data_IF_061370237874
#
_entry.id   IF_061370237874
#
_cell.length_a   1.000
_cell.length_b   1.000
_cell.length_c   1.000
_cell.angle_alpha   90.00
_cell.angle_beta   90.00
_cell.angle_gamma   90.00
#
_symmetry.space_group_name_H-M   'P 1'
#
loop_
_entity.id
_entity.type
_entity.pdbx_description
1 polymer ?
#
# COMPACT_ATOMS: atom_id res chain seq x y z
N UNK A 1 53.12 0.76 4.59
CA UNK A 1 51.44 0.86 4.07
C UNK A 1 50.98 -0.33 3.71
N UNK A 2 49.87 -1.27 4.17
CA UNK A 2 49.70 -2.23 3.99
C UNK A 2 49.18 -2.63 2.57
N UNK A 3 49.32 -3.72 1.77
CA UNK A 3 48.67 -4.00 0.31
C UNK A 3 47.10 -3.89 0.48
N UNK A 4 46.94 -3.74 -0.49
CA UNK A 4 45.08 -3.60 -0.70
C UNK A 4 44.24 -5.02 -0.12
N UNK A 5 45.23 -6.44 -0.35
CA UNK A 5 44.68 -7.34 0.75
C UNK A 5 44.40 -7.17 2.26
N UNK A 6 45.38 -6.66 2.92
CA UNK A 6 45.57 -6.37 4.02
C UNK A 6 44.10 -5.23 4.57
N UNK A 7 44.40 -4.07 3.50
CA UNK A 7 43.00 -2.98 3.89
C UNK A 7 41.58 -3.95 3.21
N UNK A 8 41.20 -4.78 2.63
CA UNK A 8 40.11 -5.90 2.46
C UNK A 8 40.09 -6.79 3.55
N UNK A 9 41.11 -6.71 4.24
CA UNK A 9 40.83 -7.87 4.97
C UNK A 9 39.88 -7.09 6.62
N UNK A 10 40.91 -6.20 6.78
CA UNK A 10 41.04 -4.95 7.67
C UNK A 10 39.07 -4.11 7.54
N UNK A 11 38.71 -4.36 6.67
CA UNK A 11 37.24 -3.68 6.10
C UNK A 11 36.45 -5.04 6.52
N UNK A 12 37.05 -5.89 6.28
CA UNK A 12 36.14 -7.24 6.00
C UNK A 12 35.51 -7.93 7.46
N UNK A 13 36.76 -7.73 8.38
CA UNK A 13 36.94 -7.51 9.89
C UNK A 13 36.27 -6.37 10.59
N UNK A 14 35.98 -5.45 10.28
CA UNK A 14 35.54 -4.41 10.92
C UNK A 14 34.18 -4.48 10.36
N UNK A 15 33.50 -5.27 9.02
CA UNK A 15 32.07 -5.24 8.87
C UNK A 15 31.61 -6.25 9.89
N UNK A 16 32.55 -7.37 9.94
CA UNK A 16 32.39 -8.27 10.59
C UNK A 16 31.94 -8.37 12.31
N UNK A 17 33.13 -7.48 12.31
CA UNK A 17 32.81 -6.52 13.40
C UNK A 17 31.84 -6.14 13.96
N UNK A 18 31.16 -5.38 13.24
CA UNK A 18 29.96 -4.55 13.42
C UNK A 18 28.61 -5.14 12.92
N UNK A 19 29.21 -5.85 12.29
CA UNK A 19 27.25 -6.85 12.28
C UNK A 19 27.01 -7.88 13.48
N UNK A 20 28.36 -8.24 14.54
CA UNK A 20 28.54 -9.05 15.82
C UNK A 20 28.04 -8.28 16.86
N UNK A 21 28.46 -6.96 16.67
CA UNK A 21 28.08 -5.94 17.83
C UNK A 21 26.27 -5.60 17.51
N UNK A 22 26.36 -5.23 16.13
CA UNK A 22 24.53 -5.34 15.58
C UNK A 22 23.79 -6.35 16.08
N UNK A 23 24.32 -7.65 15.84
CA UNK A 23 23.35 -8.50 16.97
C UNK A 23 23.10 -9.25 18.39
N UNK A 24 24.34 -8.83 18.72
CA UNK A 24 24.26 -8.66 20.14
C UNK A 24 23.40 -7.61 20.76
N UNK A 25 23.80 -6.82 20.28
CA UNK A 25 22.87 -5.49 20.83
C UNK A 25 21.44 -5.31 20.05
N UNK A 26 20.94 -6.41 19.42
CA UNK A 26 19.20 -6.68 18.90
C UNK A 26 18.92 -7.85 19.70
N UNK A 27 19.73 -8.65 19.99
CA UNK A 27 19.38 -9.41 20.58
C UNK A 27 19.07 -9.37 22.45
N UNK A 28 20.22 -8.50 23.03
CA UNK A 28 20.08 -7.63 24.15
C UNK A 28 18.75 -6.58 24.11
N UNK A 29 18.68 -5.77 23.04
CA UNK A 29 16.90 -5.17 22.76
C UNK A 29 16.21 -5.82 22.95
N UNK A 30 16.13 -6.98 22.48
CA UNK A 30 14.64 -7.89 22.56
C UNK A 30 14.75 -8.57 23.42
N UNK A 31 15.62 -9.22 24.36
CA UNK A 31 15.76 -9.24 25.98
C UNK A 31 15.18 -8.45 26.81
N UNK A 32 14.98 -7.36 26.67
CA UNK A 32 15.04 -6.22 27.55
C UNK A 32 13.81 -6.04 27.84
N UNK A 33 12.70 -5.37 29.22
CA UNK A 33 12.14 -5.73 29.30
C UNK A 33 11.41 -3.73 29.03
N UNK A 34 10.52 -3.70 28.56
CA UNK A 34 9.78 -2.19 28.50
C UNK A 34 9.91 -1.46 30.14
N UNK A 35 10.52 -0.95 30.35
CA UNK A 35 10.76 -0.05 31.81
C UNK A 35 9.48 1.32 31.86
N UNK A 36 8.49 1.09 33.05
CA UNK A 36 7.65 1.92 33.27
C UNK A 36 8.23 3.63 33.14
N UNK A 37 8.14 4.31 32.70
CA UNK A 37 8.27 5.68 32.91
C UNK A 37 6.92 6.62 32.78
N UNK A 38 7.55 7.01 34.38
CA UNK A 38 6.43 8.03 35.08
C UNK A 38 5.79 9.32 33.98
N UNK A 39 4.99 9.83 34.34
CA UNK A 39 4.07 10.67 33.65
C UNK A 39 4.69 12.40 34.14
N UNK A 40 5.46 12.49 35.19
CA UNK A 40 5.97 13.56 35.07
C UNK A 40 7.58 13.72 34.78
N UNK A 41 8.09 12.23 34.72
CA UNK A 41 9.13 12.53 33.70
C UNK A 41 8.88 12.59 31.97
N UNK A 42 7.97 12.01 31.67
CA UNK A 42 6.83 12.55 30.15
C UNK A 42 7.12 13.69 30.23
N UNK A 43 6.35 14.63 31.08
CA UNK A 43 6.34 16.04 30.90
C UNK A 43 7.25 17.32 31.06
N UNK A 44 8.09 16.58 31.86
CA UNK A 44 10.19 17.05 32.34
C UNK A 44 10.30 17.18 30.73
N UNK A 45 10.32 16.10 30.32
CA UNK A 45 10.73 15.86 28.80
C UNK A 45 10.40 16.51 27.99
N UNK A 46 9.33 16.39 27.48
CA UNK A 46 8.56 17.27 27.16
C UNK A 46 8.65 19.21 26.78
N UNK A 47 8.87 19.59 28.16
CA UNK A 47 9.46 21.13 28.14
C UNK A 47 10.31 21.01 28.23
N UNK A 48 11.94 20.01 28.76
CA UNK A 48 13.06 20.24 27.89
C UNK A 48 13.35 20.67 26.91
N UNK A 49 12.50 19.66 25.49
CA UNK A 49 12.67 19.71 24.30
C UNK A 49 11.66 20.24 23.46
N UNK A 50 10.92 21.35 24.14
CA UNK A 50 9.95 21.84 23.77
C UNK A 50 10.12 22.94 22.67
N UNK A 51 11.52 23.55 22.90
CA UNK A 51 12.34 24.41 21.83
C UNK A 51 12.94 24.20 20.78
N UNK A 52 13.52 22.69 21.34
CA UNK A 52 13.97 21.91 20.22
C UNK A 52 13.24 21.06 18.96
N UNK A 53 12.07 20.70 19.60
CA UNK A 53 10.71 20.18 18.90
C UNK A 53 10.96 20.94 17.41
N UNK A 54 10.78 20.55 16.29
CA UNK A 54 10.74 20.94 15.44
C UNK A 54 8.58 21.40 15.25
N UNK A 55 8.42 22.49 14.91
CA UNK A 55 7.21 22.77 14.85
C UNK A 55 6.06 21.63 14.24
N UNK A 56 5.36 21.10 14.32
CA UNK A 56 4.10 20.64 13.86
C UNK A 56 3.56 20.89 12.27
N UNK A 57 3.89 19.97 11.65
CA UNK A 57 3.34 20.44 10.07
C UNK A 57 1.83 20.98 9.74
N UNK A 58 1.51 21.84 9.42
CA UNK A 58 0.26 22.35 8.48
C UNK A 58 -0.01 21.10 7.84
N UNK A 59 -1.33 20.45 8.74
CA UNK A 59 -1.56 19.35 8.21
C UNK A 59 -3.51 19.25 7.67
N UNK A 60 -3.68 18.57 7.52
CA UNK A 60 -5.13 18.45 6.82
C UNK A 60 -5.77 17.15 6.44
N UNK A 61 -6.97 17.01 7.62
CA UNK A 61 -7.81 15.42 7.55
C UNK A 61 -8.89 15.63 6.53
N UNK A 62 -9.37 14.47 5.62
CA UNK A 62 -10.23 14.39 4.50
C UNK A 62 -10.83 13.00 4.78
N UNK A 63 -12.07 13.09 3.71
CA UNK A 63 -12.54 11.68 3.57
C UNK A 63 -12.84 12.29 1.99
N UNK A 64 -12.98 10.90 1.45
CA UNK A 64 -12.84 10.90 -0.12
C UNK A 64 -13.77 9.87 -0.90
N UNK A 65 -14.56 9.99 -1.90
CA UNK A 65 -15.12 9.08 -2.45
C UNK A 65 -14.30 9.21 -4.08
N UNK A 66 -13.99 7.77 -4.09
CA UNK A 66 -12.77 8.05 -5.75
C UNK A 66 -14.37 7.26 -6.30
N UNK A 67 -14.52 7.89 -7.65
CA UNK A 67 -14.96 6.57 -8.96
C UNK A 67 -13.76 7.06 -9.79
N UNK A 68 -14.08 5.33 -10.59
CA UNK A 68 -13.43 4.69 -11.23
C UNK A 68 -14.25 5.18 -12.60
N UNK A 69 -13.49 5.29 -13.80
CA UNK A 69 -14.25 5.16 -15.04
C UNK A 69 -14.82 3.63 -15.18
N UNK A 70 -15.55 3.26 -15.76
CA UNK A 70 -16.33 2.25 -16.12
C UNK A 70 -16.63 1.89 -17.90
N UNK A 71 -15.58 0.93 -18.00
CA UNK A 71 -15.87 0.80 -19.71
C UNK A 71 -17.18 0.44 -20.41
N UNK A 72 -16.99 1.19 -21.78
CA UNK A 72 -18.48 0.86 -22.11
C UNK A 72 -19.16 -0.52 -22.22
N UNK A 73 -19.60 -0.80 -23.06
CA UNK A 73 -20.38 -1.98 -23.63
C UNK A 73 -19.97 -2.67 -24.96
N UNK A 74 -19.71 -1.29 -25.54
CA UNK A 74 -18.71 -1.47 -26.66
C UNK A 74 -16.88 -2.21 -26.40
N UNK A 75 -16.40 -1.39 -25.26
CA UNK A 75 -15.03 -1.95 -25.11
C UNK A 75 -15.39 -3.38 -24.27
N UNK A 76 -16.06 -3.63 -23.58
CA UNK A 76 -16.03 -4.76 -23.01
C UNK A 76 -16.64 -5.74 -24.06
N UNK A 77 -17.54 -5.26 -25.07
CA UNK A 77 -17.56 -6.44 -26.10
C UNK A 77 -16.24 -6.56 -27.12
N UNK A 78 -15.50 -5.83 -27.38
CA UNK A 78 -14.08 -6.10 -27.94
C UNK A 78 -13.28 -6.85 -27.35
N UNK A 79 -13.21 -6.68 -26.17
CA UNK A 79 -12.41 -7.51 -24.71
C UNK A 79 -13.06 -8.67 -24.60
N UNK A 80 -14.45 -8.93 -24.83
CA UNK A 80 -15.03 -10.76 -24.66
C UNK A 80 -14.41 -11.26 -26.30
N UNK A 81 -14.42 -10.02 -27.38
CA UNK A 81 -14.50 -10.76 -28.66
C UNK A 81 -13.14 -11.43 -28.64
N UNK A 82 -11.85 -10.48 -28.36
CA UNK A 82 -10.38 -10.47 -28.26
C UNK A 82 -10.55 -12.05 -27.37
N UNK A 83 -11.14 -12.27 -26.26
CA UNK A 83 -10.82 -13.10 -25.14
C UNK A 83 -11.34 -14.60 -25.96
N UNK A 84 -12.67 -14.20 -26.22
CA UNK A 84 -13.17 -15.43 -27.45
C UNK A 84 -11.99 -15.95 -28.48
N UNK A 85 -11.98 -15.29 -29.55
CA UNK A 85 -10.78 -15.34 -30.25
C UNK A 85 -9.50 -16.33 -29.57
N UNK A 86 -8.98 -15.93 -28.79
CA UNK A 86 -7.66 -16.36 -28.09
C UNK A 86 -8.36 -18.19 -27.10
N UNK A 87 -9.60 -18.04 -26.80
CA UNK A 87 -10.06 -18.88 -26.36
C UNK A 87 -9.97 -20.36 -27.45
N UNK A 88 -10.65 -19.62 -29.22
CA UNK A 88 -10.66 -20.58 -30.17
C UNK A 88 -8.98 -20.74 -30.28
N UNK A 89 -8.48 -19.73 -30.60
CA UNK A 89 -6.95 -20.22 -30.70
C UNK A 89 -6.32 -21.75 -30.02
N UNK A 90 -6.52 -21.56 -28.53
CA UNK A 90 -6.01 -22.48 -27.14
C UNK A 90 -6.69 -23.92 -27.97
N UNK A 91 -8.25 -23.84 -28.51
CA UNK A 91 -9.10 -25.02 -28.81
C UNK A 91 -8.30 -25.84 -29.85
N UNK A 92 -7.71 -24.93 -30.73
CA UNK A 92 -7.10 -25.59 -31.84
C UNK A 92 -5.45 -26.22 -31.49
N UNK A 93 -5.24 -26.24 -31.08
CA UNK A 93 -4.05 -26.89 -30.15
C UNK A 93 -2.89 -25.50 -29.96
N UNK A 94 -3.10 -24.56 -29.70
CA UNK A 94 -2.55 -23.13 -29.53
C UNK A 94 -2.01 -23.21 -28.26
N UNK A 95 -0.38 -23.14 -27.87
CA UNK A 95 0.09 -23.18 -26.69
C UNK A 95 -0.59 -22.10 -25.55
N UNK A 96 -1.15 -22.08 -24.47
CA UNK A 96 -2.20 -21.35 -23.49
C UNK A 96 -0.86 -20.67 -22.73
N UNK A 97 0.41 -20.74 -22.57
CA UNK A 97 1.39 -20.41 -22.06
C UNK A 97 1.95 -18.87 -22.87
N UNK A 98 2.45 -19.38 -24.00
CA UNK A 98 3.00 -18.77 -25.11
C UNK A 98 1.94 -17.37 -25.07
N UNK A 99 0.25 -18.10 -25.29
CA UNK A 99 -0.97 -17.18 -25.40
C UNK A 99 -0.72 -16.07 -24.59
N UNK A 100 -0.76 -16.32 -23.31
CA UNK A 100 -0.83 -15.65 -22.03
C UNK A 100 0.26 -15.20 -21.69
N UNK A 101 1.35 -15.51 -22.12
CA UNK A 101 2.70 -14.43 -22.08
C UNK A 101 2.34 -13.44 -23.39
N UNK A 102 1.83 -13.49 -24.06
CA UNK A 102 1.56 -12.48 -25.63
C UNK A 102 0.62 -11.56 -24.99
N UNK A 103 -0.77 -12.30 -24.82
CA UNK A 103 -2.00 -11.49 -24.63
C UNK A 103 -2.52 -11.11 -23.56
N UNK A 104 -1.89 -12.08 -22.15
CA UNK A 104 -2.64 -11.54 -21.21
C UNK A 104 -2.27 -9.98 -20.31
N UNK A 105 -3.00 -9.56 -19.60
CA UNK A 105 -2.96 -7.81 -19.23
C UNK A 105 -2.65 -8.22 -17.59
N UNK A 106 -2.50 -9.53 -17.36
CA UNK A 106 -2.31 -9.64 -15.85
C UNK A 106 -0.59 -9.67 -15.35
N UNK A 107 -0.60 -8.65 -14.55
CA UNK A 107 0.89 -8.89 -14.61
C UNK A 107 1.78 -9.02 -13.69
N UNK A 108 1.20 -9.68 -12.63
CA UNK A 108 1.49 -10.84 -11.77
C UNK A 108 1.68 -12.27 -12.67
N UNK A 109 0.91 -12.76 -13.51
CA UNK A 109 1.27 -14.19 -14.04
C UNK A 109 1.26 -14.01 -15.47
N UNK A 110 1.54 -13.45 -16.23
CA UNK A 110 1.94 -12.92 -17.54
C UNK A 110 2.97 -13.30 -18.11
N UNK A 111 4.06 -13.20 -17.20
CA UNK A 111 5.46 -13.88 -17.48
C UNK A 111 5.66 -14.78 -17.35
N UNK A 112 4.87 -15.62 -16.62
CA UNK A 112 4.81 -17.10 -16.35
C UNK A 112 4.15 -17.57 -17.05
N UNK A 113 3.65 -17.30 -18.04
CA UNK A 113 2.22 -18.18 -19.20
C UNK A 113 0.98 -18.10 -18.44
N UNK A 114 0.57 -17.11 -17.54
CA UNK A 114 -0.61 -17.53 -16.73
C UNK A 114 -0.79 -18.01 -15.30
N UNK A 115 0.46 -18.65 -14.64
CA UNK A 115 0.71 -19.57 -13.75
C UNK A 115 0.37 -18.63 -12.95
N UNK A 116 -1.12 -19.02 -11.93
CA UNK A 116 -1.42 -18.50 -11.00
C UNK A 116 -1.17 -19.08 -9.35
N UNK A 117 0.19 -20.62 -9.72
CA UNK A 117 0.62 -21.22 -8.70
C UNK A 117 -0.96 -21.76 -7.50
N UNK A 118 -0.18 -22.60 -6.94
CA UNK A 118 -1.39 -23.35 -6.02
C UNK A 118 -2.22 -22.09 -4.95
N UNK A 119 -3.79 -22.17 -5.08
CA UNK A 119 -4.38 -21.41 -4.80
C UNK A 119 -5.62 -21.23 -4.10
N UNK A 120 -5.73 -20.69 -3.27
CA UNK A 120 -6.90 -21.67 -2.11
C UNK A 120 -8.12 -20.58 -1.99
N UNK A 121 -9.90 -21.19 -1.42
CA UNK A 121 -10.44 -20.53 -1.33
C UNK A 121 -10.25 -18.83 -0.92
N UNK A 122 -10.86 -17.90 -1.31
CA UNK A 122 -10.73 -16.64 -0.59
C UNK A 122 -9.51 -15.83 -1.17
N UNK A 123 -8.49 -16.54 -1.84
CA UNK A 123 -7.54 -15.89 -2.74
C UNK A 123 -7.73 -15.10 -3.68
N UNK A 124 -9.04 -15.34 -4.88
CA UNK A 124 -9.09 -14.66 -5.83
C UNK A 124 -10.77 -14.31 -5.33
N UNK A 125 -11.71 -13.20 -6.94
CA UNK A 125 -12.82 -12.73 -6.40
C UNK A 125 -13.81 -13.67 -6.64
N UNK A 126 -15.02 -13.55 -6.00
CA UNK A 126 -16.05 -14.94 -6.05
C UNK A 126 -16.12 -15.22 -7.53
N UNK A 127 -16.50 -14.54 -8.54
CA UNK A 127 -16.91 -14.91 -10.29
C UNK A 127 -15.57 -15.79 -10.73
N UNK A 128 -14.33 -15.52 -10.02
CA UNK A 128 -12.95 -16.39 -10.54
C UNK A 128 -12.73 -17.52 -9.45
N UNK A 129 -12.77 -17.32 -8.43
CA UNK A 129 -13.16 -18.43 -8.00
C UNK A 129 -14.22 -20.20 -8.25
N UNK A 130 -15.42 -19.67 -8.50
CA UNK A 130 -16.42 -20.08 -9.12
C UNK A 130 -16.21 -21.15 -10.12
N UNK A 131 -15.58 -20.39 -11.24
CA UNK A 131 -14.73 -20.94 -12.08
C UNK A 131 -13.77 -22.11 -12.04
N UNK A 132 -13.20 -21.29 -11.12
CA UNK A 132 -11.42 -22.44 -10.99
C UNK A 132 -11.80 -23.86 -10.14
N UNK A 133 -12.85 -23.78 -9.33
CA UNK A 133 -12.87 -24.66 -8.67
C UNK A 133 -14.33 -25.36 -9.22
N UNK A 134 -15.00 -24.74 -10.51
CA UNK A 134 -15.99 -26.11 -10.88
C UNK A 134 -15.25 -26.37 -12.20
N UNK A 135 -13.36 -26.43 -12.32
CA UNK A 135 -12.72 -26.89 -13.60
C UNK A 135 -12.38 -28.52 -13.33
N UNK A 136 -12.00 -29.46 -14.07
CA UNK A 136 -11.55 -30.61 -13.43
C UNK A 136 -10.23 -30.09 -13.88
N UNK A 137 -8.90 -31.06 -13.63
CA UNK A 137 -8.00 -30.84 -14.19
C UNK A 137 -7.45 -30.73 -15.63
N UNK A 138 -6.73 -29.93 -16.06
CA UNK A 138 -6.66 -30.14 -17.56
C UNK A 138 -7.71 -29.34 -18.46
N UNK A 139 -9.55 -29.12 -17.80
CA UNK A 139 -10.28 -28.64 -18.39
C UNK A 139 -9.58 -27.06 -18.70
N UNK A 140 -10.49 -26.64 -19.29
CA UNK A 140 -9.99 -24.95 -20.09
C UNK A 140 -11.81 -24.39 -20.04
N UNK A 141 -11.35 -23.53 -19.20
CA UNK A 141 -13.38 -22.70 -19.21
C UNK A 141 -13.88 -22.21 -20.72
N UNK A 142 -15.32 -21.99 -20.41
CA UNK A 142 -15.56 -20.77 -21.39
C UNK A 142 -14.85 -19.11 -21.07
N UNK A 143 -14.83 -18.47 -21.66
CA UNK A 143 -14.96 -16.86 -21.55
C UNK A 143 -16.02 -16.50 -20.23
N UNK A 144 -15.22 -15.94 -19.48
CA UNK A 144 -15.97 -14.99 -18.25
C UNK A 144 -15.70 -13.59 -17.58
N UNK A 145 -16.24 -13.11 -17.69
CA UNK A 145 -16.16 -11.78 -16.77
C UNK A 145 -15.81 -11.92 -15.39
N UNK A 146 -15.19 -10.73 -15.25
CA UNK A 146 -14.59 -10.57 -13.47
C UNK A 146 -14.91 -8.94 -13.41
N UNK A 147 -14.49 -8.59 -12.08
CA UNK A 147 -14.56 -6.91 -11.66
C UNK A 147 -12.79 -6.53 -12.63
N UNK A 148 -12.34 -7.46 -12.90
CA UNK A 148 -11.19 -7.22 -13.50
C UNK A 148 -10.74 -6.93 -15.11
N UNK A 149 -11.88 -7.81 -15.90
CA UNK A 149 -12.24 -7.94 -16.65
C UNK A 149 -12.63 -9.19 -17.60
N UNK A 150 -12.49 -9.93 -18.87
CA UNK A 150 -12.22 -11.04 -19.33
C UNK A 150 -11.36 -12.16 -19.29
N UNK A 151 -11.81 -13.06 -18.82
CA UNK A 151 -10.88 -14.58 -18.63
C UNK A 151 -11.03 -15.55 -19.53
N UNK A 152 -10.40 -16.14 -19.78
CA UNK A 152 -10.13 -18.14 -20.04
C UNK A 152 -9.02 -18.51 -19.11
N UNK A 153 -9.48 -19.45 -18.44
CA UNK A 153 -8.89 -20.12 -17.43
C UNK A 153 -8.86 -21.65 -17.46
N UNK A 154 -7.34 -22.83 -17.48
CA UNK A 154 -7.06 -23.43 -16.98
C UNK A 154 -6.72 -24.10 -16.05
N UNK A 155 -7.04 -25.33 -15.59
CA UNK A 155 -7.15 -25.80 -14.26
C UNK A 155 -5.95 -26.82 -14.61
N UNK A 156 -4.56 -27.16 -13.62
CA UNK A 156 -3.67 -27.80 -14.16
C UNK A 156 -4.10 -29.28 -13.49
N UNK A 157 -3.92 -28.66 -11.99
CA UNK A 157 -3.91 -29.96 -10.94
C UNK A 157 -5.08 -29.23 -9.99
N UNK A 158 -5.35 -30.01 -9.03
CA UNK A 158 -5.93 -30.00 -7.69
C UNK A 158 -5.90 -31.04 -6.96
N UNK A 159 -5.93 -30.03 -5.61
CA UNK A 159 -5.55 -31.14 -4.15
C UNK A 159 -6.64 -30.83 -3.64
N UNK A 160 -6.45 -30.92 -2.03
CA UNK A 160 -7.27 -30.87 -0.66
C UNK A 160 -7.31 -29.48 -0.74
N UNK A 161 -8.59 -28.57 -0.80
CA UNK A 161 -8.22 -26.93 -0.57
C UNK A 161 -7.45 -26.28 -1.72
N UNK A 162 -7.21 -26.70 -2.30
CA UNK A 162 -6.00 -25.83 -3.44
C UNK A 162 -6.17 -26.23 -4.73
N UNK A 163 -6.29 -25.14 -5.67
CA UNK A 163 -6.34 -25.38 -7.22
C UNK A 163 -5.18 -25.04 -7.76
N UNK A 164 -3.94 -25.55 -8.20
CA UNK A 164 -3.29 -24.70 -9.49
C UNK A 164 -4.13 -24.67 -10.77
N UNK A 165 -3.52 -23.48 -10.48
CA UNK A 165 -4.69 -22.91 -12.39
C UNK A 165 -3.52 -21.71 -13.62
N UNK A 166 -3.68 -21.93 -14.48
CA UNK A 166 -3.24 -20.65 -15.54
C UNK A 166 -4.81 -19.86 -15.95
N UNK A 167 -4.33 -18.41 -16.22
CA UNK A 167 -5.41 -17.69 -16.70
C UNK A 167 -4.65 -16.89 -17.64
N UNK A 168 -5.94 -16.21 -18.40
CA UNK A 168 -5.25 -15.07 -19.62
C UNK A 168 -6.44 -14.22 -18.84
N UNK A 169 -6.04 -12.96 -18.95
CA UNK A 169 -7.14 -11.69 -18.43
C UNK A 169 -7.02 -10.81 -19.86
N UNK A 170 -7.87 -10.27 -20.18
CA UNK A 170 -7.78 -9.31 -21.11
C UNK A 170 -8.99 -8.12 -20.73
N UNK A 171 -8.51 -6.88 -20.09
CA UNK A 171 -9.29 -6.12 -19.86
C UNK A 171 -9.64 -4.66 -20.56
N UNK A 172 -10.97 -4.75 -20.54
CA UNK A 172 -11.48 -3.87 -21.46
C UNK A 172 -10.41 -2.26 -21.18
N UNK A 173 -10.47 -1.40 -22.35
CA UNK A 173 -9.61 -0.82 -22.59
C UNK A 173 -10.96 0.76 -22.46
N UNK A 174 -10.52 1.55 -21.29
CA UNK A 174 -10.80 2.92 -20.71
C UNK A 174 -10.72 4.18 -22.11
N UNK A 175 -11.65 4.64 -22.86
CA UNK A 175 -11.11 5.34 -23.60
C UNK A 175 -11.77 6.74 -23.40
N UNK A 176 -11.62 8.29 -24.23
CA UNK A 176 -11.34 9.12 -24.02
C UNK A 176 -13.14 9.56 -23.46
N UNK A 177 -14.05 8.93 -24.15
CA UNK A 177 -15.38 8.85 -23.77
C UNK A 177 -16.08 8.16 -22.07
N UNK A 178 -15.25 7.28 -21.69
CA UNK A 178 -15.12 6.53 -20.11
C UNK A 178 -14.30 7.36 -19.89
N UNK A 179 -13.27 8.16 -19.93
CA UNK A 179 -13.15 8.78 -18.92
C UNK A 179 -14.00 9.89 -18.69
N UNK A 180 -14.40 10.31 -19.74
CA UNK A 180 -15.31 12.08 -19.67
C UNK A 180 -16.36 11.85 -18.93
N UNK A 181 -16.94 10.45 -18.87
CA UNK A 181 -18.05 9.72 -17.96
C UNK A 181 -17.91 9.71 -16.95
N UNK A 182 -16.70 9.40 -16.07
CA UNK A 182 -16.18 9.04 -14.82
C UNK A 182 -16.12 10.24 -13.95
N UNK A 183 -15.33 11.27 -15.41
CA UNK A 183 -15.74 13.06 -14.66
C UNK A 183 -16.77 13.26 -14.15
N UNK A 184 -17.40 13.08 -15.32
CA UNK A 184 -19.26 13.56 -14.92
C UNK A 184 -19.46 13.07 -13.43
N UNK A 185 -19.62 11.87 -14.20
CA UNK A 185 -20.32 11.16 -12.42
C UNK A 185 -19.87 11.46 -11.46
N UNK A 186 -17.86 11.75 -11.37
CA UNK A 186 -17.13 12.64 -10.12
C UNK A 186 -18.03 13.91 -9.48
N UNK A 187 -18.34 14.64 -10.81
CA UNK A 187 -19.09 16.21 -10.79
C UNK A 187 -20.61 15.98 -9.56
N UNK A 188 -20.87 14.98 -10.61
CA UNK A 188 -22.64 14.66 -9.90
C UNK A 188 -22.55 14.28 -8.22
N UNK A 189 -21.06 13.57 -8.31
CA UNK A 189 -21.40 13.08 -6.38
C UNK A 189 -21.12 14.50 -6.05
N UNK A 190 -20.25 15.03 -5.93
CA UNK A 190 -19.80 16.56 -5.70
C UNK A 190 -21.10 17.23 -5.25
N UNK A 191 -21.84 17.56 -6.43
CA UNK A 191 -23.00 18.12 -6.40
C UNK A 191 -23.80 17.91 -5.40
N UNK A 192 -24.17 16.33 -5.31
CA UNK A 192 -25.12 15.79 -4.65
C UNK A 192 -24.52 16.19 -3.33
N UNK A 193 -23.15 15.55 -2.94
CA UNK A 193 -23.05 15.67 -1.95
C UNK A 193 -22.55 16.96 -1.21
N UNK A 194 -22.83 18.12 -1.63
CA UNK A 194 -22.89 19.60 -1.55
C UNK A 194 -24.30 19.79 -0.88
N UNK A 195 -25.13 19.48 -1.59
CA UNK A 195 -26.65 19.29 -1.36
C UNK A 195 -27.54 18.49 0.20
N UNK A 196 -26.13 17.79 0.41
CA UNK A 196 -26.64 17.26 1.82
C UNK A 196 -26.59 15.63 1.62
N UNK A 197 -26.89 15.18 0.23
CA UNK A 197 -26.59 13.93 0.38
C UNK A 197 -25.90 13.17 1.31
N UNK A 198 -26.11 12.37 2.31
CA UNK A 198 -25.31 11.44 2.65
C UNK A 198 -23.99 11.07 2.72
N UNK A 199 -22.95 11.00 3.02
CA UNK A 199 -21.67 10.45 2.65
C UNK A 199 -21.74 8.89 2.14
N UNK A 200 -21.87 8.05 3.30
CA UNK A 200 -21.89 6.94 3.51
C UNK A 200 -23.24 5.98 2.11
N UNK A 201 -24.47 7.58 1.83
CA UNK A 201 -24.94 6.87 0.49
C UNK A 201 -24.35 6.97 -0.35
N UNK A 202 -23.77 7.85 -0.63
CA UNK A 202 -22.77 8.23 -2.05
C UNK A 202 -21.63 7.37 -2.09
N UNK A 203 -20.62 7.31 -1.35
CA UNK A 203 -19.45 5.55 -0.95
C UNK A 203 -20.25 4.51 -1.34
N UNK A 204 -21.14 4.07 -0.86
CA UNK A 204 -21.97 3.08 -1.32
C UNK A 204 -22.30 2.21 -2.65
N UNK A 205 -22.23 4.01 -3.61
CA UNK A 205 -23.11 3.33 -4.70
C UNK A 205 -21.85 4.36 -6.01
N UNK A 206 -20.83 4.85 -5.52
CA UNK A 206 -19.97 5.50 -6.44
C UNK A 206 -18.82 4.70 -5.80
N UNK A 207 -17.81 5.32 -4.82
CA UNK A 207 -16.97 4.38 -4.31
C UNK A 207 -16.07 3.26 -4.85
N UNK A 208 -15.10 3.43 -5.84
CA UNK A 208 -14.21 2.27 -5.84
C UNK A 208 -13.72 1.32 -4.48
N UNK A 209 -14.07 0.59 -4.37
CA UNK A 209 -14.01 -0.64 -3.60
C UNK A 209 -12.74 -0.76 -3.31
N UNK A 210 -11.58 -0.52 -4.16
CA UNK A 210 -10.27 -0.83 -4.01
C UNK A 210 -9.51 0.47 -3.59
N UNK A 211 -10.26 1.30 -2.99
CA UNK A 211 -9.71 2.22 -2.54
C UNK A 211 -10.15 2.56 -0.86
N UNK A 212 -8.94 3.06 -0.45
CA UNK A 212 -9.91 3.62 1.72
C UNK A 212 -11.17 4.25 1.59
N UNK A 213 -11.76 3.93 2.42
CA UNK A 213 -12.93 4.85 3.36
C UNK A 213 -12.99 4.77 4.41
N UNK A 214 -13.49 6.11 4.05
CA UNK A 214 -13.60 7.09 5.68
C UNK A 214 -12.97 8.33 5.97
N UNK A 215 -12.54 8.88 7.00
CA UNK A 215 -11.71 9.94 7.35
C UNK A 215 -10.17 8.88 7.44
N UNK A 216 -9.53 9.79 6.36
CA UNK A 216 -7.96 9.48 6.59
C UNK A 216 -7.13 10.28 7.45
N UNK A 217 -6.28 9.28 7.58
CA UNK A 217 -5.50 10.23 8.55
C UNK A 217 -4.99 11.72 8.32
N UNK A 218 -4.66 12.30 9.33
CA UNK A 218 -3.97 14.00 8.81
C UNK A 218 -2.69 13.55 8.13
N UNK A 219 -2.37 14.18 7.13
CA UNK A 219 -1.46 14.44 6.23
C UNK A 219 -0.51 15.97 5.93
N UNK A 220 0.66 16.33 6.22
CA UNK A 220 1.45 16.98 6.10
C UNK A 220 0.86 17.75 4.78
N UNK A 221 0.39 19.23 4.62
CA UNK A 221 0.07 19.81 3.24
C UNK A 221 1.04 19.88 2.36
N UNK A 222 2.24 20.19 2.95
CA UNK A 222 3.70 20.33 2.18
C UNK A 222 3.77 18.70 1.11
N UNK A 223 3.58 17.27 2.12
CA UNK A 223 3.50 16.21 1.37
C UNK A 223 2.35 15.94 0.30
N UNK A 224 1.80 16.60 0.58
CA UNK A 224 0.27 16.14 -0.72
C UNK A 224 0.75 15.84 -2.16
N UNK A 225 0.05 15.29 -2.83
CA UNK A 225 0.54 14.91 -4.31
C UNK A 225 -0.50 15.95 -5.02
N UNK A 226 0.02 16.62 -6.26
CA UNK A 226 -0.59 17.88 -6.94
C UNK A 226 -1.60 18.25 -7.28
N UNK A 227 -2.07 16.91 -7.49
CA UNK A 227 -4.11 16.76 -7.61
C UNK A 227 -4.62 16.85 -6.30
N UNK A 228 -4.42 16.76 -5.18
CA UNK A 228 -5.07 17.04 -4.00
C UNK A 228 -4.35 18.64 -3.52
N UNK A 229 -3.55 18.69 -3.66
CA UNK A 229 -2.95 20.61 -2.99
C UNK A 229 -3.79 21.45 -4.35
N UNK A 230 -3.57 21.22 -5.03
CA UNK A 230 -4.52 21.92 -5.86
C UNK A 230 -5.90 21.88 -6.17
N UNK A 231 -6.49 20.77 -5.44
CA UNK A 231 -8.66 20.47 -5.59
C UNK A 231 -8.39 21.33 -4.11
N UNK A 232 -7.22 21.42 -3.00
CA UNK A 232 -8.08 22.18 -1.55
C UNK A 232 -7.92 23.37 -1.52
N UNK A 233 -6.92 24.00 -2.61
CA UNK A 233 -6.69 25.38 -2.13
C UNK A 233 -7.31 26.21 -2.08
N UNK A 234 -8.07 26.85 -1.15
CA UNK A 234 -8.55 28.10 -0.99
C UNK A 234 -9.80 27.47 0.00
N UNK A 235 -9.94 26.41 0.22
CA UNK A 235 -10.95 25.59 0.93
C UNK A 235 -10.64 25.83 2.38
N UNK A 236 -11.87 25.40 2.86
CA UNK A 236 -12.00 25.66 4.63
C UNK A 236 -12.70 23.93 4.90
N UNK A 237 -12.13 23.93 6.64
CA UNK A 237 -12.98 22.60 7.02
C UNK A 237 -14.67 22.55 6.72
N UNK A 238 -14.82 21.61 6.25
CA UNK A 238 -16.54 21.19 5.85
C UNK A 238 -16.61 21.73 4.58
N UNK A 239 -15.79 22.37 3.37
CA UNK A 239 -15.59 22.44 2.18
C UNK A 239 -15.55 20.94 1.00
N UNK A 240 -16.33 20.92 0.53
CA UNK A 240 -16.36 19.69 -0.73
C UNK A 240 -15.40 20.44 -2.41
N UNK A 241 -14.78 19.53 -2.66
CA UNK A 241 -14.12 19.84 -4.34
C UNK A 241 -14.54 19.57 -4.91
N UNK A 242 -14.15 19.92 -6.14
CA UNK A 242 -15.16 19.42 -7.47
C UNK A 242 -14.45 18.71 -7.70
N UNK A 243 -14.53 17.47 -8.81
CA UNK A 243 -14.25 15.98 -9.32
C UNK A 243 -12.91 16.75 -10.12
N UNK A 244 -12.28 16.05 -9.39
CA UNK A 244 -11.14 15.96 -10.04
C UNK A 244 -10.05 14.52 -10.64
N UNK A 245 -8.80 14.34 -11.31
CA UNK A 245 -7.99 13.61 -11.91
C UNK A 245 -7.48 13.19 -10.43
N UNK A 246 -7.15 11.89 -10.08
CA UNK A 246 -6.65 11.11 -9.79
C UNK A 246 -5.62 10.16 -10.89
N UNK A 247 -4.21 9.90 -10.38
CA UNK A 247 -3.36 8.45 -11.21
C UNK A 247 -3.51 8.01 -10.09
N UNK A 248 -4.17 6.68 -10.35
CA UNK A 248 -4.33 5.51 -10.04
C UNK A 248 -3.13 4.28 -10.33
N UNK A 249 -3.14 3.19 -9.44
CA UNK A 249 -2.33 2.12 -9.78
C UNK A 249 -2.03 1.93 -11.34
N UNK A 250 -0.53 1.45 -11.87
CA UNK A 250 -0.53 0.84 -13.52
C UNK A 250 -1.16 1.96 -14.26
N UNK A 251 -1.24 3.40 -14.12
CA UNK A 251 -1.52 4.44 -14.92
C UNK A 251 -3.11 4.57 -15.29
N UNK A 252 -4.17 3.98 -14.58
CA UNK A 252 -5.48 4.18 -14.69
C UNK A 252 -5.61 5.43 -14.15
N UNK A 253 -6.85 6.06 -14.59
CA UNK A 253 -7.46 7.43 -14.59
C UNK A 253 -8.54 7.14 -13.28
N UNK A 254 -8.06 8.09 -12.29
CA UNK A 254 -9.56 7.70 -11.26
C UNK A 254 -10.18 9.30 -10.98
N UNK A 255 -10.91 9.28 -10.76
CA UNK A 255 -11.93 10.74 -10.07
C UNK A 255 -11.94 10.98 -8.46
N UNK A 256 -11.67 11.88 -8.24
CA UNK A 256 -11.70 11.90 -6.41
C UNK A 256 -12.60 13.37 -6.76
N UNK A 257 -13.76 13.36 -5.31
CA UNK A 257 -14.23 14.29 -4.89
C UNK A 257 -14.15 14.22 -3.01
N UNK A 258 -13.27 15.67 -2.40
CA UNK A 258 -13.09 15.03 -1.19
C UNK A 258 -13.64 16.41 -0.48
N UNK A 259 -13.70 15.85 0.51
CA UNK A 259 -14.00 16.80 1.66
C UNK A 259 -13.68 17.01 3.05
N UNK A 260 -12.87 18.47 2.92
CA UNK A 260 -11.96 18.57 3.64
C UNK A 260 -12.81 18.57 5.33
N UNK A 261 -12.08 17.51 6.65
CA UNK A 261 -12.50 17.49 7.32
C UNK A 261 -11.92 18.39 8.52
N UNK A 262 -10.65 18.46 8.72
CA UNK A 262 -9.87 19.77 10.16
C UNK A 262 -8.94 20.14 9.05
N UNK A 263 -8.44 21.10 9.07
CA UNK A 263 -6.97 21.91 8.70
C UNK A 263 -6.56 22.48 9.87
N UNK A 264 -5.40 22.16 10.17
CA UNK A 264 -4.33 22.37 11.09
C UNK A 264 -3.32 23.04 10.78
N UNK A 265 -2.78 24.78 11.39
CA UNK A 265 -1.52 25.44 11.02
C UNK A 265 -0.34 24.67 11.87
N UNK A 266 0.79 25.33 11.03
CA UNK A 266 1.85 24.60 11.64
C UNK A 266 2.00 25.30 13.23
N UNK A 267 2.40 24.78 14.24
CA UNK A 267 1.86 24.97 15.30
C UNK A 267 3.16 24.40 16.36
N UNK A 268 3.11 24.08 17.81
CA UNK A 268 3.51 23.75 18.39
C UNK A 268 3.29 22.10 18.56
N UNK A 269 3.66 20.97 18.68
CA UNK A 269 3.34 19.98 19.30
C UNK A 269 2.20 20.01 21.37
N UNK A 270 1.38 19.88 20.65
CA UNK A 270 0.76 19.56 22.15
C UNK A 270 1.40 18.23 22.79
N UNK A 271 1.54 18.32 24.33
CA UNK A 271 1.96 17.12 25.19
C UNK A 271 0.84 15.87 24.61
N UNK A 272 0.15 16.22 24.98
CA UNK A 272 -0.98 14.74 24.57
C UNK A 272 -0.60 14.28 23.19
N UNK A 273 -0.22 14.76 22.29
CA UNK A 273 0.25 14.19 20.82
C UNK A 273 1.59 13.33 20.87
N UNK A 274 2.19 13.87 21.54
CA UNK A 274 3.61 13.36 21.55
C UNK A 274 4.36 12.00 22.58
N UNK A 275 2.92 12.28 23.63
CA UNK A 275 3.43 11.76 24.91
C UNK A 275 3.40 10.06 24.80
N UNK A 276 2.88 10.07 23.98
CA UNK A 276 3.12 7.76 23.65
C UNK A 276 4.83 8.07 22.82
N UNK A 277 5.14 8.82 21.96
CA UNK A 277 6.32 9.24 21.37
C UNK A 277 7.54 9.30 22.41
N UNK A 278 7.54 10.25 23.35
CA UNK A 278 8.32 10.40 24.48
C UNK A 278 8.37 9.83 25.37
N UNK A 279 7.36 8.97 25.93
CA UNK A 279 7.24 7.25 26.39
C UNK A 279 8.15 6.66 26.21
N UNK A 280 8.18 6.06 24.97
CA UNK A 280 8.78 5.30 24.52
C UNK A 280 10.42 5.22 24.06
N UNK A 281 10.41 7.04 23.85
CA UNK A 281 11.87 7.13 23.62
C UNK A 281 12.95 7.52 24.85
N UNK A 282 11.99 7.49 26.08
CA UNK A 282 12.36 7.58 27.70
C UNK A 282 12.45 6.25 27.72
N UNK A 283 11.99 5.23 27.56
CA UNK A 283 11.82 3.81 27.94
C UNK A 283 13.27 3.28 27.36
N UNK A 284 12.91 3.50 26.00
CA UNK A 284 14.37 3.20 25.04
C UNK A 284 15.89 3.56 25.40
N UNK A 285 16.10 4.89 26.18
CA UNK A 285 17.18 5.51 26.69
C UNK A 285 17.60 4.78 28.06
N UNK A 286 16.28 4.26 28.81
CA UNK A 286 16.57 4.01 30.05
C UNK A 286 16.79 2.52 29.97
N UNK A 287 16.74 1.70 28.90
CA UNK A 287 17.05 0.46 28.54
C UNK A 287 18.50 0.39 27.96
N UNK A 288 18.58 1.64 27.14
CA UNK A 288 20.06 1.62 26.56
C UNK A 288 21.17 1.99 27.41
N UNK A 289 20.84 2.74 28.84
CA UNK A 289 21.68 3.00 29.60
C UNK A 289 22.10 2.11 30.53
N UNK A 290 21.14 1.42 30.97
CA UNK A 290 21.15 0.06 32.17
C UNK A 290 21.91 -1.11 31.17
N UNK A 291 21.71 -1.01 29.83
CA UNK A 291 22.65 -2.44 29.50
C UNK A 291 24.10 -1.72 29.24
N UNK A 292 24.17 -0.49 29.21
CA UNK A 292 25.96 -0.18 28.76
C UNK A 292 26.51 0.02 30.49
N UNK A 293 25.35 -0.19 31.33
CA UNK A 293 26.43 -0.27 32.48
C UNK A 293 26.41 -1.50 33.39
N UNK A 294 25.54 -2.75 32.69
CA UNK A 294 25.91 -3.84 32.83
C UNK A 294 26.74 -4.62 32.03
N UNK A 295 26.83 -4.15 30.65
CA UNK A 295 28.12 -4.16 29.96
C UNK A 295 29.35 -3.74 30.44
N UNK A 296 29.54 -2.21 31.01
CA UNK A 296 30.63 -1.89 31.78
C UNK A 296 30.95 -2.83 33.13
N UNK A 297 29.83 -3.06 33.93
CA UNK A 297 30.39 -4.37 34.86
C UNK A 297 31.10 -5.60 34.71
N UNK A 298 30.62 -6.16 33.24
CA UNK A 298 31.08 -7.17 32.58
C UNK A 298 32.21 -6.92 32.18
N UNK A 299 33.40 -5.68 32.28
CA UNK A 299 34.24 -5.75 31.00
C UNK A 299 34.91 -5.27 31.77
N UNK A 300 35.80 -6.00 31.95
CA UNK A 300 37.64 -5.72 33.11
C UNK A 300 38.24 -5.03 32.05
N UNK A 301 38.24 -3.17 32.13
CA UNK A 301 39.48 -2.51 31.64
C UNK A 301 40.56 -2.39 32.51
N UNK A 302 41.67 -2.99 31.90
CA UNK A 302 42.55 -2.69 32.72
C UNK A 302 43.64 -1.89 32.05
N UNK A 303 43.32 -0.34 32.23
CA UNK A 303 44.27 0.75 32.16
C UNK A 303 46.04 0.31 32.26
N UNK A 304 46.73 0.15 31.10
CA UNK A 304 48.25 0.51 31.00
C UNK A 304 48.62 1.98 30.59
N UNK A 305 48.86 1.98 32.02
CA UNK A 305 50.04 3.78 31.83
C UNK A 305 51.33 3.18 30.87
N UNK A 306 51.87 3.60 29.80
CA UNK A 306 53.10 3.50 29.13
C UNK A 306 53.69 4.30 30.46
N UNK A 307 54.98 3.55 30.29
CA UNK A 307 56.56 3.42 30.96
C UNK A 307 57.08 5.26 30.44
#
# INVERSE_FOLDING_TARGET
MGSPDEYRRTLMDQFRRRQIQQRVFSELQKKAKPRNVSEAEIDSAFERNRTELQKRPATVTFRQIVVAPKASEKAKLVARTKADSLLAEIRRGGDFENIAKRESMDPGSKAVGGDLGWTRRGATVPQFERMMFALNPGQISPVFETAFGFHVLRVDRVQTGEVKARHILIIPVIDSTDLERGRLEADSVARQWRSGVAFDSLAARHHDPSEERGILQPFPKDSLPLSYSQAITGKKAGDITDGFQLAGARGQVKYAVVQVVTMTDVGQYDPKEIRAQIRTQLAAERSTREMLDEMRKLTFVAIKYPD
#
